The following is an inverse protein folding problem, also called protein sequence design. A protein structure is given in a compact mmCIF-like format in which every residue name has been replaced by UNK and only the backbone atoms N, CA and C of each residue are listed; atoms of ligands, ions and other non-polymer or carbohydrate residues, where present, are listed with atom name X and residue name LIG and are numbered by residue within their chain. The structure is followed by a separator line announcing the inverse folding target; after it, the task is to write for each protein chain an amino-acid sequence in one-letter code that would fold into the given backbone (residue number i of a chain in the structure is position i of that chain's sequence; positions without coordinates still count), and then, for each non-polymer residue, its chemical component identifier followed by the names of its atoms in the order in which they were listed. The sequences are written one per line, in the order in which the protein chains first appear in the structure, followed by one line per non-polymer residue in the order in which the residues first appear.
data_IF_522671886369
#
_entry.id   IF_522671886369
#
_cell.length_a   1.000
_cell.length_b   1.000
_cell.length_c   1.000
_cell.angle_alpha   90.00
_cell.angle_beta   90.00
_cell.angle_gamma   90.00
#
_symmetry.space_group_name_H-M   'P 1'
#
loop_
_entity.id
_entity.type
_entity.pdbx_description
1 polymer ?
#
# COMPACT_ATOMS: atom_id res chain seq x y z
N UNK A 1 3.56 15.60 -5.47
CA UNK A 1 2.77 14.75 -4.98
C UNK A 1 3.32 13.82 -3.48
N UNK A 2 2.10 12.94 -3.12
CA UNK A 2 2.55 12.05 -2.07
C UNK A 2 1.86 10.71 -2.48
N UNK A 3 2.46 9.81 -2.00
CA UNK A 3 1.71 7.64 -2.05
C UNK A 3 1.40 7.78 -0.89
N UNK A 4 0.14 7.41 -0.52
CA UNK A 4 0.12 6.80 1.02
C UNK A 4 -0.64 5.67 0.82
N UNK A 5 0.16 4.30 1.42
CA UNK A 5 -0.61 3.06 2.01
C UNK A 5 -1.47 3.26 3.28
N UNK A 6 -2.69 2.94 3.04
CA UNK A 6 -3.16 3.02 3.93
C UNK A 6 -3.63 1.48 4.32
N UNK A 7 -3.70 0.82 5.63
CA UNK A 7 -3.93 -0.47 5.36
C UNK A 7 -3.70 -0.90 6.88
N UNK A 8 -4.63 -2.13 7.18
CA UNK A 8 -4.34 -3.05 7.89
C UNK A 8 -5.45 -2.61 9.20
N UNK A 9 -4.68 -2.05 10.54
CA UNK A 9 -5.91 -2.15 11.41
C UNK A 9 -5.90 -0.28 11.48
N UNK A 10 -5.14 0.23 10.84
CA UNK A 10 -5.30 1.67 10.74
C UNK A 10 -6.41 2.23 10.17
N UNK A 11 -6.99 1.34 9.16
CA UNK A 11 -8.25 1.26 8.30
C UNK A 11 -9.57 1.65 9.09
N UNK A 12 -9.31 1.66 10.68
CA UNK A 12 -10.28 1.93 11.36
C UNK A 12 -10.67 3.45 11.80
N UNK A 13 -10.74 4.15 11.15
CA UNK A 13 -10.56 5.61 11.06
C UNK A 13 -11.63 5.91 11.64
N UNK A 14 -12.23 5.45 12.97
CA UNK A 14 -12.98 5.51 13.55
C UNK A 14 -13.60 7.17 13.80
N UNK A 15 -12.45 7.99 13.76
CA UNK A 15 -12.42 9.48 14.56
C UNK A 15 -12.10 10.37 13.02
N UNK A 16 -11.76 9.82 11.98
CA UNK A 16 -11.34 10.48 11.07
C UNK A 16 -10.05 11.66 10.76
N UNK A 17 -9.30 10.98 11.65
CA UNK A 17 -7.58 11.58 12.04
C UNK A 17 -7.13 11.68 10.66
N UNK A 18 -7.46 10.16 10.03
CA UNK A 18 -6.79 10.10 8.62
C UNK A 18 -7.19 11.04 7.56
N UNK A 19 -8.63 11.10 7.52
CA UNK A 19 -9.28 12.20 6.29
C UNK A 19 -8.17 13.47 6.85
N UNK A 20 -8.93 13.79 7.99
CA UNK A 20 -8.30 15.24 8.73
C UNK A 20 -6.89 15.57 8.50
N UNK A 21 -5.62 14.61 8.51
CA UNK A 21 -4.70 14.77 8.00
C UNK A 21 -4.61 14.62 6.51
N UNK A 22 -5.13 13.89 5.57
CA UNK A 22 -5.27 13.97 4.61
C UNK A 22 -5.65 15.79 3.74
N UNK A 23 -6.91 16.30 4.77
CA UNK A 23 -6.98 17.72 4.36
C UNK A 23 -6.50 18.85 4.56
N UNK A 24 -5.63 18.68 5.95
CA UNK A 24 -4.67 19.34 6.27
C UNK A 24 -3.32 19.24 5.55
N UNK A 25 -2.97 18.65 4.44
CA UNK A 25 -1.80 17.96 3.38
C UNK A 25 -2.73 18.56 1.93
N UNK A 26 -3.68 18.77 2.14
CA UNK A 26 -3.96 18.99 0.32
C UNK A 26 -4.14 21.13 0.71
N UNK A 27 -4.36 21.27 1.82
CA UNK A 27 -4.65 22.77 1.95
C UNK A 27 -3.66 23.46 2.45
N UNK A 28 -1.54 22.52 2.36
CA UNK A 28 -0.73 22.89 2.68
C UNK A 28 0.05 22.37 0.74
N UNK A 29 -0.92 22.48 0.07
CA UNK A 29 -0.74 22.60 -1.04
C UNK A 29 0.04 21.01 -1.96
N UNK A 30 -0.01 20.07 -1.10
CA UNK A 30 0.01 18.73 -1.24
C UNK A 30 -1.04 17.49 -2.17
N UNK A 31 -0.44 16.89 -3.10
CA UNK A 31 -1.63 16.30 -3.95
C UNK A 31 -1.47 14.88 -3.69
N UNK A 32 -2.05 14.14 -2.72
CA UNK A 32 -2.36 12.48 -1.96
C UNK A 32 -2.80 12.16 -3.35
N UNK A 33 -2.29 10.67 -3.46
CA UNK A 33 -2.44 9.18 -4.16
C UNK A 33 -2.90 8.43 -2.57
N UNK A 34 -4.46 8.08 -2.43
CA UNK A 34 -4.32 6.87 -1.21
C UNK A 34 -4.32 5.39 -1.81
N UNK A 35 -3.72 4.22 -1.58
CA UNK A 35 -3.33 2.98 -1.91
C UNK A 35 -3.76 1.99 -0.72
N UNK A 36 -4.70 1.07 -0.52
CA UNK A 36 -5.72 1.09 0.42
C UNK A 36 -5.13 -0.72 0.25
N UNK A 37 -5.68 -1.16 1.75
CA UNK A 37 -5.07 -2.32 1.69
C UNK A 37 -6.71 -3.28 2.12
N UNK A 38 -7.17 -4.25 2.83
CA UNK A 38 -8.28 -4.89 3.20
C UNK A 38 -7.83 -6.36 3.34
N UNK A 39 -7.11 -6.50 4.23
CA UNK A 39 -6.79 -8.13 4.63
C UNK A 39 -7.62 -8.53 5.49
N UNK A 40 -8.26 -7.80 6.72
CA UNK A 40 -8.98 -7.98 7.63
C UNK A 40 -10.16 -8.12 7.02
N UNK A 41 -10.49 -7.34 6.16
CA UNK A 41 -12.04 -7.85 5.47
C UNK A 41 -12.20 -9.01 4.64
N UNK A 42 -11.02 -9.07 3.87
CA UNK A 42 -10.70 -10.11 3.13
C UNK A 42 -10.88 -11.69 4.05
N UNK A 43 -10.17 -11.54 3.91
CA UNK A 43 -10.07 -12.52 5.60
C UNK A 43 -11.71 -13.02 5.83
N UNK A 44 -12.71 -12.00 6.63
CA UNK A 44 -13.73 -11.97 6.99
C UNK A 44 -14.84 -12.47 5.69
N UNK A 45 -14.62 -11.98 4.82
CA UNK A 45 -15.51 -12.58 3.48
C UNK A 45 -14.92 -13.73 3.31
N UNK A 46 -14.07 -13.89 3.15
CA UNK A 46 -13.66 -15.36 2.98
C UNK A 46 -14.46 -16.49 3.86
N UNK A 47 -14.08 -16.18 4.77
CA UNK A 47 -14.54 -16.86 6.13
C UNK A 47 -15.87 -16.93 6.20
N UNK A 48 -16.78 -15.98 5.92
CA UNK A 48 -17.97 -15.95 5.56
C UNK A 48 -18.82 -16.98 4.64
N UNK A 49 -17.98 -17.37 3.51
CA UNK A 49 -17.97 -18.30 1.81
C UNK A 49 -17.56 -19.04 2.33
N UNK A 50 -17.20 -19.60 3.71
CA UNK A 50 -16.64 -21.05 3.74
C UNK A 50 -15.23 -21.34 3.05
N UNK A 51 -14.88 -20.48 2.25
CA UNK A 51 -13.35 -20.83 1.89
C UNK A 51 -12.30 -20.36 2.67
N UNK A 52 -11.40 -21.24 2.73
CA UNK A 52 -9.78 -21.20 3.59
C UNK A 52 -8.93 -20.41 2.81
N UNK A 53 -7.68 -19.39 3.58
CA UNK A 53 -6.99 -19.18 2.51
C UNK A 53 -5.61 -19.03 3.58
N UNK A 54 -4.37 -19.14 3.01
CA UNK A 54 -2.91 -19.42 3.67
C UNK A 54 -1.93 -18.14 3.03
N UNK A 55 -1.25 -18.01 4.00
CA UNK A 55 0.14 -17.14 3.64
C UNK A 55 0.72 -17.38 3.12
N UNK A 56 1.81 -17.09 2.32
CA UNK A 56 2.98 -17.83 2.46
C UNK A 56 4.13 -16.53 1.82
N UNK A 57 5.05 -16.39 2.63
CA UNK A 57 6.31 -15.53 2.37
C UNK A 57 5.40 -14.03 2.97
N UNK A 58 4.35 -13.76 3.25
CA UNK A 58 3.63 -12.56 3.71
C UNK A 58 2.50 -12.20 2.52
N UNK A 59 2.09 -13.42 1.23
CA UNK A 59 1.46 -13.12 0.34
C UNK A 59 0.31 -13.57 0.86
N UNK A 60 -1.05 -14.02 0.06
CA UNK A 60 -2.10 -14.45 0.54
C UNK A 60 -2.08 -15.45 -1.17
N UNK A 61 -1.75 -16.86 -1.14
CA UNK A 61 -2.45 -17.37 -1.77
C UNK A 61 -3.69 -17.22 -1.98
N UNK A 62 -3.70 -16.62 -3.81
CA UNK A 62 -4.64 -16.55 -4.17
C UNK A 62 -5.54 -17.29 -5.66
N UNK A 63 -6.58 -18.33 -5.19
CA UNK A 63 -6.74 -18.94 -6.19
C UNK A 63 -7.78 -18.35 -7.15
N UNK A 64 -8.56 -18.94 -8.03
CA UNK A 64 -9.18 -18.23 -8.74
C UNK A 64 -10.81 -17.60 -7.84
N UNK A 65 -11.43 -18.70 -6.65
CA UNK A 65 -12.44 -18.40 -5.95
C UNK A 65 -11.96 -17.14 -4.87
N UNK A 66 -10.53 -17.21 -4.83
CA UNK A 66 -9.86 -16.30 -3.79
C UNK A 66 -9.80 -15.27 -4.41
N UNK A 67 -10.10 -15.00 -5.63
CA UNK A 67 -9.81 -13.86 -6.50
C UNK A 67 -11.09 -13.14 -6.23
N UNK A 68 -11.95 -13.80 -6.98
CA UNK A 68 -13.24 -13.22 -6.75
C UNK A 68 -13.53 -12.50 -5.34
N UNK A 69 -13.42 -13.14 -4.68
CA UNK A 69 -13.85 -12.34 -3.35
C UNK A 69 -12.62 -11.25 -3.21
N UNK A 70 -11.80 -11.58 -3.11
CA UNK A 70 -10.64 -10.30 -3.05
C UNK A 70 -10.67 -9.03 -3.79
N UNK A 71 -11.22 -9.30 -5.22
CA UNK A 71 -11.52 -8.15 -6.39
C UNK A 71 -12.85 -7.33 -5.52
N UNK A 72 -14.05 -8.21 -5.02
CA UNK A 72 -14.82 -7.40 -5.06
C UNK A 72 -15.13 -6.88 -3.35
N UNK A 73 -14.28 -7.47 -3.05
CA UNK A 73 -14.02 -6.80 -1.25
C UNK A 73 -13.08 -5.53 -1.45
N UNK A 74 -12.23 -5.20 -2.17
CA UNK A 74 -11.76 -4.43 -2.27
C UNK A 74 -12.15 -3.30 -3.00
N UNK A 75 -12.29 -3.50 -3.90
CA UNK A 75 -12.88 -2.37 -5.21
C UNK A 75 -14.29 -1.89 -4.91
N UNK A 76 -15.44 -3.22 -4.47
CA UNK A 76 -16.74 -3.06 -4.33
C UNK A 76 -17.24 -2.56 -3.08
N UNK A 77 -16.34 -2.60 -1.41
CA UNK A 77 -16.43 -2.47 -0.33
C UNK A 77 -15.59 -1.02 0.13
N UNK A 78 -14.28 -2.13 -0.07
CA UNK A 78 -13.31 -1.29 0.58
C UNK A 78 -12.71 -0.37 0.36
N UNK A 79 -12.78 0.06 -0.77
CA UNK A 79 -11.94 1.37 -1.66
C UNK A 79 -13.15 2.25 -1.69
N UNK A 80 -14.66 1.91 -1.92
CA UNK A 80 -16.09 3.19 -2.13
C UNK A 80 -15.87 3.45 -0.42
N UNK A 81 -15.62 2.63 0.74
CA UNK A 81 -15.64 2.88 2.09
C UNK A 81 -15.01 3.74 2.56
N UNK A 82 -13.23 4.12 1.94
CA UNK A 82 -12.34 4.68 2.19
C UNK A 82 -12.66 6.15 1.59
N UNK A 83 -13.06 6.08 0.09
CA UNK A 83 -13.43 7.41 -0.49
C UNK A 83 -14.48 8.18 0.67
N UNK A 84 -15.64 7.16 0.70
CA UNK A 84 -17.23 8.07 1.13
C UNK A 84 -16.50 8.73 2.77
N UNK A 85 -15.43 7.91 3.83
CA UNK A 85 -14.89 8.22 4.85
C UNK A 85 -14.21 9.62 4.78
N UNK A 86 -13.51 9.61 3.51
CA UNK A 86 -12.75 10.95 3.11
C UNK A 86 -13.51 12.12 2.64
N UNK A 87 -14.53 11.74 1.88
CA UNK A 87 -15.72 13.04 1.06
C UNK A 87 -16.18 13.34 2.78
N UNK A 88 -16.77 12.59 3.72
CA UNK A 88 -17.27 12.38 4.83
C UNK A 88 -16.84 13.81 5.70
N UNK A 89 -15.45 13.87 5.70
CA UNK A 89 -14.61 14.96 5.91
C UNK A 89 -14.29 16.14 5.25
N UNK A 90 -14.94 16.27 4.14
CA UNK A 90 -14.41 17.53 3.19
C UNK A 90 -13.42 16.81 2.31
N UNK A 91 -12.91 16.10 2.14
CA UNK A 91 -12.31 15.79 0.87
C UNK A 91 -12.54 15.00 0.19
N UNK A 92 -12.67 15.87 -1.35
CA UNK A 92 -13.26 15.17 -2.64
C UNK A 92 -12.71 13.84 -2.68
N UNK A 93 -12.64 12.61 -2.31
CA UNK A 93 -11.97 11.26 -2.76
C UNK A 93 -13.15 10.50 -4.02
N UNK A 94 -12.24 9.60 -4.69
CA UNK A 94 -12.77 8.83 -5.43
C UNK A 94 -12.25 7.39 -5.60
N UNK A 95 -12.88 6.53 -5.73
CA UNK A 95 -12.56 4.81 -5.43
C UNK A 95 -12.35 4.64 -6.94
N UNK A 96 -10.73 3.81 -6.99
CA UNK A 96 -10.29 3.27 -8.18
C UNK A 96 -9.82 2.26 -8.44
N UNK A 97 -10.28 1.26 -9.02
CA UNK A 97 -9.55 0.00 -8.99
C UNK A 97 -8.26 0.07 -9.71
N UNK A 98 -7.20 -0.75 -9.70
CA UNK A 98 -6.04 -0.35 -10.18
C UNK A 98 -6.07 -1.58 -11.40
N UNK A 99 -7.22 -1.98 -12.29
CA UNK A 99 -7.76 -2.45 -13.13
C UNK A 99 -8.40 -1.28 -14.29
N UNK A 100 -8.79 -0.82 -13.49
CA UNK A 100 -9.37 0.42 -14.35
C UNK A 100 -8.60 1.62 -15.16
N UNK A 101 -8.48 1.34 -16.53
CA UNK A 101 -7.75 2.33 -17.59
C UNK A 101 -6.20 1.36 -17.63
N UNK A 102 -6.18 0.14 -16.87
CA UNK A 102 -4.75 -0.44 -17.15
C UNK A 102 -4.23 0.42 -16.24
N UNK A 103 -4.10 0.89 -14.77
CA UNK A 103 -3.79 2.09 -14.05
C UNK A 103 -2.44 0.80 -13.39
N UNK A 104 -2.85 -0.41 -13.20
CA UNK A 104 -1.75 -1.25 -12.73
C UNK A 104 -1.86 -2.58 -13.64
N UNK A 105 -0.72 -2.78 -14.25
CA UNK A 105 -0.31 -3.90 -15.15
C UNK A 105 0.56 -4.99 -14.42
N UNK A 106 0.48 -6.18 -14.09
CA UNK A 106 0.82 -7.55 -13.51
C UNK A 106 1.15 -8.51 -14.30
N UNK A 107 2.47 -9.25 -13.79
CA UNK A 107 2.39 -10.68 -13.94
C UNK A 107 2.31 -11.67 -12.81
N UNK A 108 2.18 -12.66 -13.17
CA UNK A 108 2.19 -13.87 -11.63
C UNK A 108 3.74 -13.60 -11.12
N UNK A 109 3.42 -13.22 -9.63
CA UNK A 109 4.83 -13.47 -9.18
C UNK A 109 4.85 -14.81 -8.67
N UNK A 110 6.78 -15.22 -9.25
CA UNK A 110 6.33 -16.34 -9.24
C UNK A 110 7.71 -16.78 -8.22
N UNK A 111 8.06 -16.02 -7.05
CA UNK A 111 9.20 -16.08 -6.34
C UNK A 111 8.94 -15.30 -4.99
N UNK A 112 9.34 -15.58 -3.87
CA UNK A 112 8.88 -14.86 -2.60
C UNK A 112 10.22 -13.96 -2.74
N UNK A 113 10.23 -12.66 -1.67
CA UNK A 113 11.17 -11.75 -1.60
C UNK A 113 12.47 -12.19 -1.37
N UNK A 114 12.63 -13.28 -0.38
CA UNK A 114 13.97 -13.64 0.15
C UNK A 114 14.78 -15.12 -1.41
N UNK A 115 13.78 -15.26 -2.45
CA UNK A 115 13.92 -15.69 -3.65
C UNK A 115 13.76 -17.01 -3.97
N UNK A 116 13.06 -17.41 -2.64
CA UNK A 116 12.44 -19.02 -3.12
C UNK A 116 11.35 -19.13 -3.91
N UNK A 117 11.39 -19.81 -4.84
CA UNK A 117 10.37 -20.05 -5.90
C UNK A 117 8.67 -20.59 -5.12
N UNK A 118 7.43 -19.77 -5.88
CA UNK A 118 6.48 -20.23 -5.27
C UNK A 118 5.90 -19.91 -6.33
N UNK A 119 4.42 -21.13 -6.22
CA UNK A 119 3.23 -20.56 -7.15
C UNK A 119 1.92 -20.10 -6.08
N UNK A 120 2.00 -19.10 -6.27
CA UNK A 120 0.81 -18.03 -5.71
C UNK A 120 -0.34 -17.85 -6.01
N UNK A 121 -0.96 -18.72 -6.88
CA UNK A 121 -1.96 -18.59 -8.11
C UNK A 121 -1.93 -16.97 -8.53
N UNK A 122 -3.20 -16.62 -8.50
CA UNK A 122 -3.23 -14.81 -8.59
C UNK A 122 -2.80 -14.27 -8.56
N UNK A 123 -1.54 -14.03 -7.53
CA UNK A 123 -0.53 -13.02 -6.55
C UNK A 123 0.36 -12.54 -7.79
N UNK A 124 0.26 -11.05 -8.28
CA UNK A 124 0.68 -10.16 -9.12
C UNK A 124 2.01 -9.51 -8.42
N UNK A 125 2.80 -9.24 -9.39
CA UNK A 125 3.95 -8.41 -9.15
C UNK A 125 3.24 -7.41 -10.26
N UNK A 126 3.59 -5.89 -10.00
CA UNK A 126 3.58 -4.91 -11.20
C UNK A 126 4.89 -4.72 -11.89
N UNK A 127 4.70 -4.63 -13.10
CA UNK A 127 5.23 -4.40 -13.91
C UNK A 127 5.29 -3.44 -15.13
N UNK A 128 4.41 -1.98 -15.16
CA UNK A 128 4.01 -1.20 -15.21
C UNK A 128 2.83 -0.35 -14.37
N UNK A 129 2.99 1.14 -14.43
CA UNK A 129 1.47 1.80 -13.87
C UNK A 129 1.46 2.71 -15.09
N UNK A 130 -0.32 2.64 -15.83
CA UNK A 130 -0.55 4.23 -16.22
C UNK A 130 -1.06 4.76 -15.62
N UNK A 131 0.06 6.27 -15.22
CA UNK A 131 -0.53 7.22 -14.40
C UNK A 131 -1.40 7.88 -14.73
N UNK A 132 -2.53 8.03 -16.15
CA UNK A 132 -3.16 9.17 -16.69
C UNK A 132 -4.53 9.06 -15.81
N UNK A 133 -5.42 8.02 -15.41
CA UNK A 133 -6.63 8.51 -14.94
C UNK A 133 -6.06 8.47 -13.05
N UNK A 134 -4.77 8.81 -12.66
CA UNK A 134 -4.59 9.21 -11.47
C UNK A 134 -4.25 10.75 -11.65
N UNK A 135 -3.41 11.29 -12.38
CA UNK A 135 -3.04 12.38 -12.99
C UNK A 135 -4.81 13.17 -13.26
N UNK A 136 -5.21 12.83 -14.22
CA UNK A 136 -6.80 13.03 -14.23
C UNK A 136 -7.39 13.53 -13.27
N UNK A 137 -7.81 12.73 -12.38
CA UNK A 137 -8.59 12.59 -10.64
C UNK A 137 -7.77 14.00 -10.03
N UNK A 138 -6.37 13.78 -10.18
CA UNK A 138 -5.57 15.00 -9.50
C UNK A 138 -5.57 16.14 -9.77
N UNK A 139 -5.94 16.45 -11.07
CA UNK A 139 -6.07 17.96 -11.95
C UNK A 139 -7.21 18.37 -12.22
N UNK A 140 -8.49 17.15 -11.32
CA UNK A 140 -9.67 17.66 -11.39
C UNK A 140 -9.83 17.60 -9.57
N UNK A 141 -8.88 18.14 -8.75
CA UNK A 141 -8.95 17.89 -7.43
C UNK A 141 -10.08 17.14 -6.41
N UNK A 142 -9.49 15.77 -7.19
CA UNK A 142 -9.78 14.83 -6.45
C UNK A 142 -8.35 13.97 -5.89
N UNK A 143 -8.66 13.39 -4.63
CA UNK A 143 -7.82 12.37 -4.10
C UNK A 143 -8.32 10.95 -4.56
N UNK A 144 -7.84 10.15 -5.43
CA UNK A 144 -7.36 8.64 -5.87
C UNK A 144 -7.19 7.93 -4.60
N UNK A 145 -8.44 7.10 -4.30
CA UNK A 145 -8.14 6.11 -3.58
C UNK A 145 -8.54 4.61 -4.30
N UNK A 146 -6.96 4.05 -4.57
CA UNK A 146 -6.44 2.78 -5.38
C UNK A 146 -6.64 1.69 -4.65
N UNK A 147 -7.14 0.69 -5.44
CA UNK A 147 -7.16 -0.74 -5.02
C UNK A 147 -6.32 -1.51 -5.68
N UNK A 148 -5.64 -2.31 -4.41
CA UNK A 148 -4.40 -2.89 -5.30
C UNK A 148 -4.67 -4.33 -6.17
N UNK A 149 -5.18 -4.09 -7.16
CA UNK A 149 -5.40 -5.61 -7.84
C UNK A 149 -5.50 -4.74 -9.30
N UNK A 150 -4.86 -5.68 -10.13
CA UNK A 150 -4.28 -5.23 -11.17
C UNK A 150 -4.65 -6.04 -12.39
N UNK A 151 -4.53 -5.72 -13.46
CA UNK A 151 -4.81 -6.56 -14.82
C UNK A 151 -3.62 -6.92 -15.42
N UNK A 152 -3.16 -8.33 -15.79
CA UNK A 152 -2.14 -8.49 -17.13
C UNK A 152 -2.07 -7.38 -18.24
N UNK A 153 -1.78 -7.62 -19.33
CA UNK A 153 -0.57 -6.85 -19.97
C UNK A 153 -1.88 -6.69 -21.42
N UNK A 154 -2.82 -8.07 -21.06
CA UNK A 154 -4.16 -7.95 -22.24
C UNK A 154 -5.69 -6.83 -21.58
N UNK A 155 -5.35 -6.83 -20.31
CA UNK A 155 -6.53 -6.52 -19.43
C UNK A 155 -7.52 -7.40 -18.86
N UNK A 156 -7.13 -8.68 -19.45
CA UNK A 156 -8.52 -9.94 -18.99
C UNK A 156 -8.32 -10.46 -17.84
N UNK A 157 -6.56 -11.20 -17.51
CA UNK A 157 -6.65 -11.78 -16.35
C UNK A 157 -6.60 -10.48 -15.12
N UNK A 158 -7.36 -11.18 -13.87
CA UNK A 158 -6.94 -10.19 -12.58
C UNK A 158 -5.52 -10.68 -11.69
N UNK A 159 -4.86 -9.87 -11.02
CA UNK A 159 -4.44 -10.07 -10.16
C UNK A 159 -3.95 -9.35 -8.76
N UNK A 160 -4.53 -10.52 -7.33
CA UNK A 160 -4.33 -9.77 -6.32
C UNK A 160 -2.82 -9.06 -6.02
N UNK A 161 -2.56 -8.15 -5.56
CA UNK A 161 -1.61 -7.41 -5.43
C UNK A 161 -1.10 -6.63 -4.14
N UNK A 162 -0.08 -6.99 -3.39
CA UNK A 162 0.19 -6.66 -2.23
C UNK A 162 0.61 -5.08 -2.11
N UNK A 163 -0.40 -4.52 -1.46
CA UNK A 163 -0.90 -3.07 -1.34
C UNK A 163 0.37 -2.42 -0.97
N UNK A 164 1.28 -2.63 -0.33
CA UNK A 164 2.69 -1.86 -0.17
C UNK A 164 3.75 -2.07 -1.51
N UNK A 165 3.29 -2.86 -2.16
CA UNK A 165 4.12 -3.38 -3.32
C UNK A 165 3.43 -2.40 -4.63
N UNK A 166 2.14 -2.54 -4.62
CA UNK A 166 1.19 -1.64 -5.35
C UNK A 166 1.53 -0.03 -5.15
N UNK A 167 1.80 0.64 -4.01
CA UNK A 167 1.83 1.62 -3.82
C UNK A 167 3.54 2.67 -3.75
N UNK A 168 4.07 1.12 -3.88
CA UNK A 168 5.53 1.41 -4.19
C UNK A 168 5.93 2.03 -5.59
N UNK A 169 5.37 0.92 -6.78
CA UNK A 169 5.19 0.92 -8.07
C UNK A 169 4.38 2.52 -8.25
N UNK A 170 3.12 2.66 -7.83
CA UNK A 170 2.48 3.86 -8.31
C UNK A 170 3.57 4.90 -7.56
N UNK A 171 4.12 5.15 -6.69
CA UNK A 171 5.23 5.98 -6.19
C UNK A 171 5.75 6.48 -7.09
N UNK A 172 6.47 5.32 -7.50
CA UNK A 172 7.85 5.51 -8.45
C UNK A 172 7.45 6.04 -10.02
N UNK A 173 6.28 5.69 -10.33
CA UNK A 173 5.51 5.87 -11.40
C UNK A 173 5.31 7.20 -11.67
N UNK A 174 5.09 7.65 -9.98
CA UNK A 174 4.41 9.55 -10.17
C UNK A 174 5.54 10.09 -9.77
N UNK A 175 6.96 9.83 -9.24
CA UNK A 175 8.33 10.66 -9.34
C UNK A 175 7.83 10.94 -7.89
N UNK A 176 6.85 9.99 -6.84
CA UNK A 176 6.57 11.11 -5.80
C UNK A 176 7.34 11.30 -4.56
N UNK A 177 7.57 12.29 -4.01
CA UNK A 177 8.22 12.87 -3.34
C UNK A 177 7.96 11.81 -1.98
N UNK A 178 7.54 11.42 -1.59
CA UNK A 178 7.50 10.62 -0.35
C UNK A 178 6.18 9.21 -0.67
N UNK A 179 6.50 8.12 0.01
CA UNK A 179 5.50 7.27 -0.26
C UNK A 179 5.56 7.30 1.30
N UNK A 180 4.17 7.08 2.06
CA UNK A 180 4.13 7.12 3.28
C UNK A 180 3.80 5.10 3.53
N UNK A 181 3.97 4.62 4.18
CA UNK A 181 3.41 2.98 4.66
C UNK A 181 2.75 3.47 5.71
N UNK A 182 1.70 3.04 6.09
CA UNK A 182 0.96 3.07 7.21
C UNK A 182 0.56 1.25 7.59
N UNK A 183 1.34 0.72 8.77
CA UNK A 183 1.58 -0.56 9.46
C UNK A 183 0.83 -0.11 10.98
N UNK A 184 1.47 -1.56 11.42
CA UNK A 184 0.64 -1.84 13.00
C UNK A 184 2.06 -1.60 13.81
N UNK A 185 2.83 -0.68 13.26
CA UNK A 185 4.28 -1.26 14.43
C UNK A 185 4.93 0.64 14.00
N UNK A 186 5.46 1.16 15.19
CA UNK A 186 6.25 2.24 14.47
C UNK A 186 7.32 2.66 13.84
N UNK A 187 7.99 1.55 13.52
CA UNK A 187 8.75 1.89 11.95
C UNK A 187 9.47 0.26 11.97
N UNK A 188 10.42 0.78 11.46
CA UNK A 188 11.33 -0.72 11.03
C UNK A 188 12.86 -0.92 12.49
N UNK A 189 12.71 -2.03 13.13
CA UNK A 189 13.63 -2.14 13.81
C UNK A 189 14.87 -3.29 13.87
N UNK A 190 15.64 -2.81 13.67
CA UNK A 190 17.17 -3.27 14.14
C UNK A 190 17.17 -5.00 14.43
N UNK A 191 16.21 -5.02 15.79
CA UNK A 191 16.27 -6.15 16.57
C UNK A 191 14.91 -5.87 17.25
N UNK A 192 14.04 -6.89 16.41
CA UNK A 192 12.43 -6.92 17.43
C UNK A 192 12.73 -8.12 18.00
N UNK A 193 11.74 -7.74 19.66
CA UNK A 193 10.98 -6.93 19.96
C UNK A 193 11.54 -5.74 20.44
N UNK A 194 12.82 -5.64 21.00
CA UNK A 194 13.73 -4.14 21.02
C UNK A 194 13.13 -3.03 20.83
N UNK A 195 12.30 -2.48 21.60
CA UNK A 195 11.69 -1.05 21.08
C UNK A 195 12.65 0.22 20.88
N UNK A 196 14.04 -0.28 21.93
CA UNK A 196 15.08 0.91 21.49
C UNK A 196 15.89 0.76 20.42
N UNK A 197 15.43 -0.23 19.63
CA UNK A 197 16.29 -0.49 18.29
C UNK A 197 15.69 -0.21 17.06
N UNK A 198 14.30 1.06 17.26
CA UNK A 198 13.61 1.51 15.99
C UNK A 198 14.93 2.63 15.41
N UNK A 199 14.51 2.09 14.32
CA UNK A 199 15.74 2.86 12.88
C UNK A 199 15.02 4.32 12.97
N UNK A 200 15.66 5.45 12.92
CA UNK A 200 14.80 6.86 12.92
C UNK A 200 15.37 6.77 11.25
N UNK A 201 15.99 6.89 10.39
CA UNK A 201 16.47 6.95 9.46
C UNK A 201 17.66 6.04 8.79
N UNK A 202 17.09 4.87 7.85
CA UNK A 202 18.14 4.14 6.94
C UNK A 202 18.46 4.85 5.32
N UNK A 203 19.56 3.97 4.84
CA UNK A 203 19.14 4.09 3.22
C UNK A 203 19.19 3.03 2.75
N UNK A 204 18.72 3.56 1.55
CA UNK A 204 17.95 1.82 0.87
C UNK A 204 19.07 1.01 0.83
N UNK A 205 20.49 1.25 1.00
CA UNK A 205 21.86 0.31 0.92
C UNK A 205 21.69 -0.42 2.18
N UNK A 206 21.33 0.17 3.04
CA UNK A 206 21.55 -0.11 4.48
C UNK A 206 20.79 -1.54 4.19
N UNK A 207 19.55 -0.73 4.50
CA UNK A 207 18.28 -1.86 4.47
C UNK A 207 17.88 -3.22 3.71
N UNK A 208 18.57 -2.66 2.32
CA UNK A 208 18.69 -3.78 1.66
C UNK A 208 19.85 -5.16 2.31
N UNK A 209 21.37 -4.54 2.93
CA UNK A 209 21.96 -4.77 3.94
C UNK A 209 21.32 -6.28 4.95
N UNK A 210 20.04 -5.16 5.27
CA UNK A 210 19.18 -6.00 6.86
C UNK A 210 18.00 -7.34 6.05
N UNK A 211 18.06 -6.97 5.18
CA UNK A 211 17.14 -7.56 4.95
C UNK A 211 16.30 -9.24 4.65
N UNK A 212 17.59 -9.53 5.14
CA UNK A 212 17.54 -11.59 5.33
C UNK A 212 16.98 -11.65 6.48
N UNK A 213 17.54 -10.32 7.86
CA UNK A 213 16.61 -10.42 9.12
C UNK A 213 15.52 -9.73 9.74
N UNK A 214 14.74 -9.69 8.80
CA UNK A 214 13.38 -9.15 8.98
C UNK A 214 12.82 -10.73 8.43
N UNK A 215 11.25 -10.54 9.67
CA UNK A 215 10.09 -11.92 9.27
C UNK A 215 9.55 -11.19 8.48
N UNK A 216 9.04 -12.77 8.07
CA UNK A 216 7.74 -12.74 6.59
C UNK A 216 6.59 -11.44 6.97
N UNK A 217 6.53 -10.72 7.49
CA UNK A 217 5.50 -9.99 7.85
C UNK A 217 5.94 -8.30 7.58
N UNK A 218 7.13 -7.87 7.77
CA UNK A 218 8.44 -7.04 7.50
C UNK A 218 8.96 -7.11 6.12
N UNK A 219 9.09 -8.55 5.64
CA UNK A 219 9.48 -8.92 4.19
C UNK A 219 9.20 -7.67 3.15
N UNK A 220 7.58 -7.71 2.85
CA UNK A 220 7.27 -7.02 1.55
C UNK A 220 7.32 -5.60 2.25
N UNK A 221 7.27 -4.95 3.00
CA UNK A 221 7.08 -3.80 3.50
C UNK A 221 8.54 -3.22 3.10
N UNK A 222 9.75 -4.40 3.50
CA UNK A 222 10.75 -3.43 3.51
C UNK A 222 11.37 -3.66 1.74
N UNK A 223 10.95 -4.77 1.02
CA UNK A 223 10.77 -4.76 -0.56
C UNK A 223 10.30 -3.24 -0.67
N UNK A 224 8.96 -3.10 -0.49
CA UNK A 224 8.34 -1.73 -0.97
C UNK A 224 8.79 -0.57 -0.78
N UNK A 225 9.79 -0.11 0.39
CA UNK A 225 10.58 0.70 0.69
C UNK A 225 11.79 0.54 -0.55
N UNK A 226 12.38 -0.25 -0.47
CA UNK A 226 14.19 -0.46 -1.88
C UNK A 226 13.02 -0.62 -3.11
N UNK A 227 11.76 -0.99 -3.80
CA UNK A 227 11.36 -0.98 -4.99
C UNK A 227 11.26 0.44 -5.25
N UNK A 228 10.52 1.56 -4.22
CA UNK A 228 9.89 2.58 -4.36
C UNK A 228 10.72 3.67 -4.86
N UNK A 229 11.86 3.30 -3.64
CA UNK A 229 13.15 4.45 -3.84
C UNK A 229 13.92 3.89 -5.43
N UNK A 230 14.06 2.69 -5.84
CA UNK A 230 14.46 2.43 -7.10
C UNK A 230 13.71 2.28 -7.91
N UNK A 231 12.85 3.12 -8.07
CA UNK A 231 11.59 3.41 -9.45
C UNK A 231 11.72 5.24 -9.32
N UNK A 232 11.97 5.88 -8.33
CA UNK A 232 12.47 7.48 -8.26
C UNK A 232 11.66 8.07 -7.63
N UNK A 233 10.94 7.12 -6.32
CA UNK A 233 10.32 7.97 -5.19
C UNK A 233 11.78 8.50 -4.55
N UNK A 234 11.32 9.79 -4.03
CA UNK A 234 12.81 10.74 -3.55
C UNK A 234 12.55 9.92 -1.84
N UNK A 235 12.02 9.83 -0.76
CA UNK A 235 11.54 9.01 -0.03
C UNK A 235 10.51 8.16 0.58
N UNK A 236 10.64 7.15 1.13
CA UNK A 236 9.78 6.41 2.17
C UNK A 236 9.50 6.59 3.11
N UNK A 237 8.60 6.46 4.40
CA UNK A 237 8.12 6.66 5.53
C UNK A 237 7.14 5.39 6.18
N UNK A 238 7.73 4.49 7.06
CA UNK A 238 7.27 3.79 7.66
C UNK A 238 6.95 4.36 8.94
N UNK A 239 5.19 4.06 9.45
CA UNK A 239 4.23 5.03 10.79
C UNK A 239 3.82 3.74 11.20
N UNK A 240 3.63 3.68 12.32
CA UNK A 240 2.54 3.09 13.26
C UNK A 240 1.05 4.27 12.85
N UNK A 241 0.05 3.80 11.78
CA UNK A 241 -1.37 3.56 11.12
C UNK A 241 -1.84 3.72 12.43
N UNK A 242 -2.29 3.17 13.44
CA UNK A 242 -3.01 2.77 14.36
C UNK A 242 -2.80 4.01 15.75
N UNK A 243 -1.58 5.19 15.31
CA UNK A 243 -1.84 5.84 15.91
C UNK A 243 -2.39 7.13 15.07
N UNK A 244 -2.93 7.83 15.60
CA UNK A 244 -4.21 9.14 14.79
C UNK A 244 -3.27 10.37 14.52
N UNK A 245 -2.11 10.22 15.46
CA UNK A 245 -1.33 11.70 15.03
C UNK A 245 0.00 11.70 14.41
N UNK A 246 0.07 9.93 13.43
CA UNK A 246 1.28 9.53 13.17
C UNK A 246 1.16 9.86 11.99
N UNK A 247 0.43 10.07 10.86
CA UNK A 247 0.22 10.28 9.57
C UNK A 247 0.65 11.78 9.24
N UNK A 248 -0.01 12.78 10.42
CA UNK A 248 0.48 13.87 10.73
C UNK A 248 2.00 14.92 10.91
N UNK A 249 2.39 13.86 12.07
CA UNK A 249 4.05 13.81 12.16
C UNK A 249 4.15 13.30 10.80
N UNK A 250 4.47 12.51 10.36
CA UNK A 250 5.12 11.66 9.13
C UNK A 250 5.04 12.93 7.90
N UNK A 251 3.97 13.87 8.10
CA UNK A 251 3.95 15.02 6.75
C UNK A 251 4.54 16.23 7.35
N UNK A 252 4.97 16.18 8.19
CA UNK A 252 6.08 17.11 8.84
C UNK A 252 7.60 16.66 9.18
N UNK A 253 7.54 15.53 8.55
CA UNK A 253 9.04 15.09 8.55
C UNK A 253 9.60 13.95 9.48
N UNK A 254 8.52 13.64 10.58
CA UNK A 254 8.76 13.66 11.93
C UNK A 254 8.43 11.77 12.39
N UNK A 255 8.67 11.32 12.90
CA UNK A 255 8.30 9.89 13.28
C UNK A 255 8.86 9.08 12.22
N UNK A 256 8.56 7.38 13.04
CA UNK A 256 8.60 6.35 12.15
C UNK A 256 9.76 6.16 11.36
N UNK A 257 10.38 5.69 10.67
CA UNK A 257 11.23 5.20 9.78
C UNK A 257 11.43 5.63 8.42
N UNK A 258 12.50 6.36 8.25
CA UNK A 258 12.62 7.59 6.97
C UNK A 258 13.55 6.54 6.16
N UNK A 259 13.43 5.80 5.06
CA UNK A 259 14.42 5.25 3.97
C UNK A 259 14.44 6.31 3.06
N UNK A 260 15.59 6.44 2.67
CA UNK A 260 16.31 7.46 1.75
C UNK A 260 17.18 6.53 0.61
N UNK A 261 17.50 7.38 -0.59
CA UNK A 261 18.29 6.64 -1.38
C UNK A 261 19.83 6.92 -1.14
#
# INVERSE_FOLDING_TARGET
MIVIKFGGHAMSDEHGSFAKAISEAIASGVSPVVVHGGGPQIGQALKAAGISSEFVGGFRVTTPAIFDVVERVLTGEVGPEVAESLVAHGVNAVALSGRTAGTLVAQPLTSLVDGTAADLGLVGVVTSVNIDAILELLASEKVPVISPIASDASGTRGFNVNADLAAAAIAGALDAQWLIIMTDVEGIYRSWPDKSSLISTISATELEGLKATFAEGMAPKVQACLDAIAAGAKAVRIIDGTNPSALKSALMGEGGTLVVA
#
